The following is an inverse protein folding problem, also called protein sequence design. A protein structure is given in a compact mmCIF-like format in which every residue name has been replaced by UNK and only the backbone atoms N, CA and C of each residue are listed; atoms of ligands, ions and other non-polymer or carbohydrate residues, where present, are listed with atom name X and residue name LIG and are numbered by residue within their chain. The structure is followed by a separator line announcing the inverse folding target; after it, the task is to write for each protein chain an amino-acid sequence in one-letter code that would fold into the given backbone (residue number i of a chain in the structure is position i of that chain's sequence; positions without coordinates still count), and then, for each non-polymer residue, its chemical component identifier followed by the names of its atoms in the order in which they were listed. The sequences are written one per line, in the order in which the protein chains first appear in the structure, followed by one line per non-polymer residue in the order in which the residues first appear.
data_IF_251680575977
#
_entry.id   IF_251680575977
#
_cell.length_a   1.000
_cell.length_b   1.000
_cell.length_c   1.000
_cell.angle_alpha   90.00
_cell.angle_beta   90.00
_cell.angle_gamma   90.00
#
_symmetry.space_group_name_H-M   'P 1'
#
loop_
_entity.id
_entity.type
_entity.pdbx_description
1 polymer ?
#
# COMPACT_ATOMS: atom_id res chain seq x y z
N UNK A 1 5.06 14.02 10.56
CA UNK A 1 4.96 15.00 9.16
C UNK A 1 3.59 14.08 8.41
N UNK A 2 3.11 15.17 7.15
CA UNK A 2 2.18 14.62 6.54
C UNK A 2 2.69 13.62 5.51
N UNK A 3 2.59 13.08 5.10
CA UNK A 3 3.00 12.26 3.77
C UNK A 3 1.72 11.63 3.11
N UNK A 4 2.41 12.08 1.57
CA UNK A 4 1.08 11.72 0.88
C UNK A 4 1.02 10.54 0.14
N UNK A 5 -0.16 9.97 0.16
CA UNK A 5 -0.44 8.69 -0.13
C UNK A 5 -1.19 8.58 -1.29
N UNK A 6 -0.62 7.68 -1.92
CA UNK A 6 -1.67 6.98 -3.64
C UNK A 6 -2.43 5.47 -3.17
N UNK A 7 -3.43 5.67 -2.74
CA UNK A 7 -4.30 4.49 -3.14
C UNK A 7 -4.67 3.70 -4.23
N UNK A 8 -4.20 2.84 -4.52
CA UNK A 8 -4.30 2.25 -6.45
C UNK A 8 -5.46 1.21 -6.57
N UNK A 9 -5.88 0.81 -7.13
CA UNK A 9 -6.37 -0.56 -7.41
C UNK A 9 -5.23 -1.25 -8.89
N UNK A 10 -4.46 -2.18 -8.73
CA UNK A 10 -4.05 -3.18 -9.66
C UNK A 10 -4.42 -4.46 -9.50
N UNK A 11 -4.44 -5.08 -10.51
CA UNK A 11 -4.45 -6.82 -10.51
C UNK A 11 -5.53 -7.84 -9.72
N UNK A 12 -6.47 -6.82 -9.35
CA UNK A 12 -7.47 -6.86 -8.12
C UNK A 12 -7.51 -6.81 -6.52
N UNK A 13 -6.36 -6.18 -6.63
CA UNK A 13 -5.68 -5.69 -5.28
C UNK A 13 -5.46 -3.88 -5.06
N UNK A 14 -5.37 -3.57 -3.78
CA UNK A 14 -5.57 -2.39 -3.79
C UNK A 14 -4.29 -1.94 -2.90
N UNK A 15 -3.08 -1.09 -3.36
CA UNK A 15 -1.77 -0.71 -2.85
C UNK A 15 -1.57 0.23 -2.16
N UNK A 16 -1.20 0.67 -1.09
CA UNK A 16 -1.39 1.90 -0.47
C UNK A 16 0.36 2.24 -0.63
N UNK A 17 0.55 3.45 -1.19
CA UNK A 17 2.04 3.65 -1.99
C UNK A 17 1.91 5.05 -0.80
N UNK A 18 2.96 4.66 -0.26
CA UNK A 18 3.85 6.00 0.90
C UNK A 18 4.54 7.06 -0.67
N UNK A 19 4.28 8.45 -0.63
CA UNK A 19 5.34 9.11 -1.38
C UNK A 19 6.17 9.95 -0.30
N UNK A 20 6.96 9.39 -0.07
CA UNK A 20 8.57 10.79 0.61
C UNK A 20 9.22 10.13 -0.36
N UNK A 21 10.95 10.76 0.06
CA UNK A 21 12.06 10.04 -0.40
C UNK A 21 12.40 9.11 -0.64
N UNK A 22 11.48 7.81 -0.75
CA UNK A 22 11.69 6.77 -0.98
C UNK A 22 10.63 5.95 -0.99
N UNK A 23 9.80 6.24 -2.04
CA UNK A 23 8.58 5.89 -2.53
C UNK A 23 7.75 4.11 -2.05
N UNK A 24 7.54 3.63 -1.37
CA UNK A 24 7.38 1.91 -1.17
C UNK A 24 5.86 2.03 -0.91
N UNK A 25 5.88 0.60 -1.39
CA UNK A 25 4.30 0.41 -0.94
C UNK A 25 4.33 -0.01 0.29
N UNK A 26 3.20 0.45 1.27
CA UNK A 26 3.22 -0.17 2.27
C UNK A 26 2.25 -1.37 3.03
N UNK A 27 0.82 -1.65 2.22
CA UNK A 27 0.01 -2.05 2.53
C UNK A 27 -0.62 -2.66 1.03
N UNK A 28 -1.33 -3.42 1.40
CA UNK A 28 -2.22 -4.11 0.12
C UNK A 28 -3.31 -4.76 1.15
N UNK A 29 -4.63 -4.26 0.31
CA UNK A 29 -6.03 -4.61 0.65
C UNK A 29 -7.02 -5.53 -0.80
N UNK A 30 -8.19 -6.35 -0.21
CA UNK A 30 -9.01 -6.61 -1.09
C UNK A 30 -10.35 -5.85 -1.09
N UNK A 31 -10.92 -4.95 -1.99
CA UNK A 31 -12.47 -4.91 -2.25
C UNK A 31 -12.63 -3.77 -2.07
N UNK A 32 -11.72 -2.39 -2.11
CA UNK A 32 -12.61 -0.96 -2.77
C UNK A 32 -13.05 -0.64 -3.63
N UNK A 33 -13.84 0.09 -4.04
CA UNK A 33 -14.19 0.34 -5.54
C UNK A 33 -13.80 1.45 -5.84
N UNK A 34 -12.42 2.35 -5.27
CA UNK A 34 -12.24 3.10 -5.91
C UNK A 34 -11.25 3.03 -6.78
N UNK A 35 -10.68 3.26 -8.27
CA UNK A 35 -9.53 2.69 -9.18
C UNK A 35 -8.15 3.80 -8.56
N UNK A 36 -8.23 4.69 -8.01
CA UNK A 36 -7.82 5.85 -7.73
C UNK A 36 -7.66 6.55 -7.08
N UNK A 37 -7.49 6.74 -5.77
CA UNK A 37 -7.35 8.06 -4.78
C UNK A 37 -5.84 8.85 -4.43
N UNK A 38 -5.90 10.33 -4.45
CA UNK A 38 -4.62 10.31 -3.35
C UNK A 38 -5.11 11.17 -2.37
N UNK A 39 -4.24 10.95 -1.18
CA UNK A 39 -4.95 11.24 0.30
C UNK A 39 -3.92 11.52 1.09
N UNK A 40 -3.82 12.49 1.89
CA UNK A 40 -3.02 12.74 2.97
C UNK A 40 -2.97 11.87 4.01
N UNK A 41 -1.72 11.52 4.61
CA UNK A 41 -1.41 10.60 5.79
C UNK A 41 -0.95 10.92 6.76
N UNK A 42 -1.35 11.23 8.00
CA UNK A 42 -0.84 11.64 9.55
C UNK A 42 -1.09 10.25 10.15
N UNK A 43 -1.15 9.26 10.17
CA UNK A 43 -0.85 8.27 11.09
C UNK A 43 0.83 7.70 10.54
N UNK A 44 0.90 6.67 11.24
CA UNK A 44 2.44 5.85 11.32
C UNK A 44 2.72 5.91 9.98
N UNK A 45 4.22 5.31 9.57
CA UNK A 45 4.50 5.07 8.38
C UNK A 45 4.88 3.61 8.62
N UNK A 46 5.23 3.30 9.97
CA UNK A 46 5.57 1.35 10.06
C UNK A 46 4.21 0.87 9.36
N UNK A 47 4.44 -0.34 8.80
CA UNK A 47 3.66 -1.02 8.40
C UNK A 47 2.52 -1.78 9.15
N UNK A 48 2.76 -2.11 10.56
CA UNK A 48 1.84 -3.09 11.21
C UNK A 48 0.88 -1.74 11.87
N UNK A 49 1.99 -0.41 12.40
CA UNK A 49 0.77 0.37 12.61
C UNK A 49 -0.09 0.97 11.84
N UNK A 50 0.53 1.00 10.88
CA UNK A 50 -0.32 1.93 8.99
C UNK A 50 -1.29 1.03 9.03
N UNK A 51 -1.41 -0.45 9.18
CA UNK A 51 -2.51 -1.42 8.95
C UNK A 51 -3.38 -0.98 10.25
N UNK A 52 -3.08 -1.30 11.16
CA UNK A 52 -4.05 -0.72 11.82
C UNK A 52 -4.71 0.44 12.23
N UNK A 53 -4.21 1.06 11.80
CA UNK A 53 -4.43 2.99 11.89
C UNK A 53 -5.63 2.82 10.58
N UNK A 54 -5.18 2.36 9.69
CA UNK A 54 -6.21 2.25 8.38
C UNK A 54 -7.28 1.64 8.70
N UNK A 55 -7.14 0.33 9.00
CA UNK A 55 -8.52 -0.37 9.50
C UNK A 55 -9.54 0.29 10.09
N UNK A 56 -8.91 0.63 11.24
CA UNK A 56 -9.66 1.66 12.26
C UNK A 56 -10.07 2.28 11.58
N UNK A 57 -9.87 3.48 10.96
CA UNK A 57 -10.48 4.57 10.43
C UNK A 57 -11.09 4.03 9.53
N UNK A 58 -11.82 2.95 8.47
CA UNK A 58 -12.32 2.02 7.54
C UNK A 58 -13.43 1.56 7.87
N UNK A 59 -13.26 1.43 9.42
CA UNK A 59 -13.96 0.30 10.31
C UNK A 59 -14.09 -1.30 9.69
N UNK A 60 -12.92 -1.71 9.18
CA UNK A 60 -12.42 -2.49 8.03
C UNK A 60 -11.61 -3.80 9.79
N UNK A 61 -11.84 -5.17 9.19
CA UNK A 61 -10.96 -5.51 9.98
C UNK A 61 -9.70 -5.97 8.84
N UNK A 62 -8.53 -6.19 10.37
CA UNK A 62 -7.23 -6.32 10.23
C UNK A 62 -6.96 -7.56 8.77
N UNK A 63 -7.91 -8.62 8.80
CA UNK A 63 -7.59 -9.97 7.97
C UNK A 63 -7.69 -9.29 6.37
N UNK A 64 -8.15 -8.39 5.96
CA UNK A 64 -8.23 -7.43 4.25
C UNK A 64 -7.08 -7.26 3.80
N UNK A 65 -6.10 -7.06 5.19
CA UNK A 65 -4.69 -6.44 4.92
C UNK A 65 -3.72 -7.30 4.58
N UNK A 66 -2.50 -7.06 4.26
CA UNK A 66 -1.63 -7.71 3.48
C UNK A 66 -0.30 -6.73 4.23
N UNK A 67 0.83 -6.72 4.71
CA UNK A 67 2.12 -5.81 4.41
C UNK A 67 2.88 -6.40 3.15
N UNK A 68 2.96 -5.12 2.63
CA UNK A 68 4.23 -5.36 1.45
C UNK A 68 5.44 -5.42 2.17
N UNK A 69 5.84 -6.75 1.92
CA UNK A 69 7.22 -7.20 2.23
C UNK A 69 7.62 -8.36 1.58
N UNK A 70 8.69 -8.47 1.59
CA UNK A 70 9.61 -9.62 1.08
C UNK A 70 9.14 -11.08 1.44
N UNK A 71 8.49 -11.15 2.19
CA UNK A 71 7.59 -12.30 2.45
C UNK A 71 6.12 -12.64 1.88
N UNK A 72 5.73 -11.28 1.35
CA UNK A 72 4.55 -11.32 0.72
C UNK A 72 4.58 -11.65 -0.68
N UNK A 73 4.57 -13.49 -1.54
CA UNK A 73 5.01 -13.48 -2.65
C UNK A 73 4.38 -12.96 -4.17
N UNK A 74 3.08 -12.07 -3.69
CA UNK A 74 2.57 -11.61 -4.83
C UNK A 74 3.61 -9.60 -4.97
N UNK A 75 4.20 -9.65 -3.97
CA UNK A 75 4.38 -8.26 -3.94
C UNK A 75 5.84 -8.52 -4.47
N UNK A 76 6.91 -9.67 -3.92
CA UNK A 76 8.14 -10.28 -4.22
C UNK A 76 7.66 -10.28 -6.34
N UNK A 77 7.15 -10.89 -6.66
CA UNK A 77 6.53 -11.19 -7.85
C UNK A 77 6.37 -9.69 -9.16
N UNK A 78 5.55 -9.06 -8.30
CA UNK A 78 5.15 -7.56 -9.06
C UNK A 78 6.16 -6.73 -8.84
N UNK A 79 6.99 -6.53 -7.57
CA UNK A 79 8.65 -5.61 -7.78
C UNK A 79 9.26 -5.93 -8.67
N UNK A 80 9.61 -6.95 -8.30
CA UNK A 80 10.68 -7.98 -9.76
C UNK A 80 10.16 -6.62 -10.99
N UNK A 81 8.94 -7.46 -11.86
CA UNK A 81 8.38 -6.73 -12.85
C UNK A 81 8.80 -5.24 -13.07
N UNK A 82 8.17 -4.58 -11.78
CA UNK A 82 8.53 -2.89 -11.84
C UNK A 82 10.10 -2.45 -11.75
N UNK A 83 11.13 -3.51 -11.35
CA UNK A 83 12.50 -3.20 -10.77
C UNK A 83 12.99 -3.30 -12.63
N UNK A 84 12.51 -4.23 -13.51
CA UNK A 84 12.91 -4.35 -14.78
C UNK A 84 12.90 -3.57 -15.70
N UNK A 85 11.66 -2.47 -15.58
CA UNK A 85 11.29 -1.12 -16.31
C UNK A 85 11.82 -0.52 -16.17
N UNK A 86 12.74 -0.41 -14.74
CA UNK A 86 13.42 1.03 -14.40
C UNK A 86 14.95 0.82 -15.46
N UNK A 87 14.99 0.06 -16.10
CA UNK A 87 16.20 -0.06 -17.10
C UNK A 87 15.96 0.24 -18.61
N UNK A 88 15.85 1.89 -18.77
CA UNK A 88 16.18 2.49 -19.89
C UNK A 88 15.57 3.55 -19.85
#
# INVERSE_FOLDING_TARGET
MTTSIVIRRHDGFQSYLVLDDNPRELLRHWGFPEEFSMRRWLGSLDPMDAMEEWAEMLAEDLENYSIADDTQVLFVQERRFWEHLHLK
#
